data_IF_023027707098
#
_entry.id   IF_023027707098
#
_cell.length_a   1.000
_cell.length_b   1.000
_cell.length_c   1.000
_cell.angle_alpha   90.00
_cell.angle_beta   90.00
_cell.angle_gamma   90.00
#
_symmetry.space_group_name_H-M   'P 1'
#
loop_
_entity.id
_entity.type
_entity.pdbx_description
1 polymer ?
#
# COMPACT_ATOMS: atom_id res chain seq x y z
N UNK A 1 -13.01 27.44 11.84
CA UNK A 1 -13.56 26.52 11.16
C UNK A 1 -13.22 26.41 10.08
N UNK A 2 -12.82 25.94 8.99
CA UNK A 2 -12.37 25.74 7.49
C UNK A 2 -13.20 24.62 6.77
N UNK A 3 -13.73 24.76 5.91
CA UNK A 3 -14.59 23.56 4.92
C UNK A 3 -13.60 22.19 4.58
N UNK A 4 -13.10 21.56 4.68
CA UNK A 4 -12.28 20.13 4.09
C UNK A 4 -12.72 19.52 2.82
N UNK A 5 -11.98 19.10 2.30
CA UNK A 5 -12.39 17.87 1.22
C UNK A 5 -12.70 18.83 -0.44
N UNK A 6 -12.35 19.59 -0.39
CA UNK A 6 -12.82 20.43 -1.89
C UNK A 6 -11.73 21.24 -1.75
N UNK A 7 -11.52 21.68 -3.27
CA UNK A 7 -10.26 22.33 -4.20
C UNK A 7 -11.40 23.25 -4.72
N UNK A 8 -10.31 24.04 -5.75
CA UNK A 8 -11.05 24.59 -6.96
C UNK A 8 -9.91 24.24 -8.11
N UNK A 9 -10.57 24.08 -8.82
CA UNK A 9 -9.72 23.18 -10.23
C UNK A 9 -9.47 25.39 -11.03
N UNK A 10 -8.88 24.83 -12.06
CA UNK A 10 -7.98 25.86 -12.96
C UNK A 10 -9.40 26.73 -13.53
N UNK A 11 -10.85 26.69 -13.13
CA UNK A 11 -12.12 27.78 -13.79
C UNK A 11 -12.44 27.93 -12.62
N UNK A 12 -11.83 27.91 -11.28
CA UNK A 12 -12.52 28.74 -10.57
C UNK A 12 -13.69 27.67 -9.62
N UNK A 13 -14.28 26.48 -9.95
CA UNK A 13 -15.11 26.13 -10.10
C UNK A 13 -14.73 25.02 -8.76
N UNK A 14 -15.77 25.09 -7.48
CA UNK A 14 -15.17 23.96 -6.61
C UNK A 14 -15.66 22.74 -6.82
N UNK A 15 -14.38 22.06 -6.13
CA UNK A 15 -14.27 20.36 -6.84
C UNK A 15 -14.39 19.96 -5.74
N UNK A 16 -14.50 18.53 -5.31
CA UNK A 16 -13.95 17.30 -4.44
C UNK A 16 -13.14 16.95 -4.25
N UNK A 17 -11.79 16.38 -3.43
CA UNK A 17 -10.80 15.77 -3.53
C UNK A 17 -10.84 14.39 -3.87
N UNK A 18 -12.07 13.85 -3.20
CA UNK A 18 -12.51 12.58 -3.43
C UNK A 18 -12.39 11.40 -2.08
N UNK A 19 -12.30 10.54 -1.68
CA UNK A 19 -11.95 10.00 -0.46
C UNK A 19 -10.57 10.30 0.43
N UNK A 20 -11.02 10.66 1.77
CA UNK A 20 -9.39 11.02 2.38
C UNK A 20 -9.44 12.62 2.01
N UNK A 21 -10.33 13.31 1.25
CA UNK A 21 -9.81 14.76 0.95
C UNK A 21 -9.96 15.52 2.10
N UNK A 22 -10.51 15.48 3.34
CA UNK A 22 -10.42 15.86 4.55
C UNK A 22 -9.11 16.18 5.44
N UNK A 23 -8.44 14.76 5.37
CA UNK A 23 -7.01 14.81 5.76
C UNK A 23 -5.95 15.16 4.77
N UNK A 24 -6.44 15.59 3.57
CA UNK A 24 -5.22 16.60 2.59
C UNK A 24 -5.98 17.29 3.02
N UNK A 25 -6.55 17.89 2.89
CA UNK A 25 -7.24 19.86 3.44
C UNK A 25 -6.08 19.58 4.79
N UNK A 26 -6.71 19.28 5.81
CA UNK A 26 -5.99 19.61 7.18
C UNK A 26 -4.49 19.75 7.02
N UNK A 27 -3.88 18.39 6.25
CA UNK A 27 -2.56 18.29 6.08
C UNK A 27 -1.45 20.10 5.09
N UNK A 28 -2.52 19.77 4.22
CA UNK A 28 -2.25 21.33 3.40
C UNK A 28 -2.45 22.51 4.30
N UNK A 29 -2.79 22.64 5.06
CA UNK A 29 -3.46 23.94 5.98
C UNK A 29 -2.25 23.27 6.76
N UNK A 30 -1.73 22.31 8.11
CA UNK A 30 -1.35 22.62 8.62
C UNK A 30 0.48 22.87 7.75
N UNK A 31 0.85 22.39 6.57
CA UNK A 31 1.51 23.08 5.81
C UNK A 31 2.33 24.26 5.90
N UNK A 32 1.02 24.90 5.12
CA UNK A 32 0.64 26.31 4.82
C UNK A 32 0.68 27.28 6.14
N UNK A 33 0.50 27.03 7.08
CA UNK A 33 0.66 27.52 8.43
C UNK A 33 1.95 27.34 9.21
N UNK A 34 2.59 26.57 8.77
CA UNK A 34 3.75 26.09 9.48
C UNK A 34 3.38 25.21 10.76
N UNK A 35 2.49 25.01 10.80
CA UNK A 35 2.05 23.89 11.81
C UNK A 35 3.16 22.99 12.51
N UNK A 36 3.23 22.64 13.86
CA UNK A 36 4.36 21.90 14.23
C UNK A 36 3.59 20.84 14.06
N UNK A 37 2.39 20.29 14.19
CA UNK A 37 1.47 19.05 13.91
C UNK A 37 -0.03 19.38 13.46
N UNK A 38 -0.25 18.47 12.80
CA UNK A 38 -1.55 18.33 12.31
C UNK A 38 -2.07 17.14 12.93
N UNK A 39 -3.30 16.76 14.00
CA UNK A 39 -3.73 16.13 14.41
C UNK A 39 -5.84 15.64 13.70
N UNK A 40 -5.11 14.67 13.24
CA UNK A 40 -6.48 13.88 12.86
C UNK A 40 -7.43 13.06 13.53
N UNK A 41 -8.68 13.42 14.03
CA UNK A 41 -9.53 12.80 14.91
C UNK A 41 -10.45 11.83 14.07
N UNK A 42 -10.69 10.40 14.08
CA UNK A 42 -11.11 9.56 13.63
C UNK A 42 -11.99 8.46 14.72
N UNK A 43 -12.59 7.61 13.80
CA UNK A 43 -13.14 6.50 14.88
C UNK A 43 -12.21 5.32 15.47
N UNK A 44 -10.97 5.22 15.25
CA UNK A 44 -10.09 4.38 16.07
C UNK A 44 -9.05 5.20 17.03
N UNK A 45 -8.63 5.13 17.54
CA UNK A 45 -7.53 5.22 18.75
C UNK A 45 -6.16 5.54 18.67
N UNK A 46 -5.74 5.10 17.28
CA UNK A 46 -4.12 5.14 16.67
C UNK A 46 -4.12 3.78 15.55
N UNK A 47 -3.03 4.15 14.89
CA UNK A 47 -2.37 2.98 14.22
C UNK A 47 -2.04 1.61 15.12
N UNK A 48 -2.48 0.29 14.75
CA UNK A 48 -2.45 -1.05 15.02
C UNK A 48 -1.06 -1.79 14.73
N UNK A 49 -0.97 -2.81 15.31
CA UNK A 49 0.05 -3.75 14.79
C UNK A 49 -0.63 -4.38 13.64
N UNK A 50 -2.12 -5.00 13.80
CA UNK A 50 -2.65 -5.20 13.05
C UNK A 50 -4.23 -4.84 12.87
N UNK A 51 -5.02 -5.54 12.28
CA UNK A 51 -6.98 -5.13 12.45
C UNK A 51 -7.17 -5.38 13.89
N UNK A 52 -7.52 -4.86 14.95
CA UNK A 52 -7.74 -5.34 15.72
C UNK A 52 -9.13 -6.06 15.59
N UNK A 53 -9.88 -5.77 14.70
CA UNK A 53 -11.32 -6.18 14.31
C UNK A 53 -10.77 -7.64 13.83
N UNK A 54 -9.79 -7.96 13.47
CA UNK A 54 -9.43 -9.73 12.76
C UNK A 54 -8.60 -10.37 13.70
N UNK A 55 -7.83 -9.20 14.48
CA UNK A 55 -6.29 -9.99 15.49
C UNK A 55 -6.84 -9.29 17.11
N UNK A 56 -7.03 -10.42 17.54
CA UNK A 56 -7.18 -9.83 19.47
C UNK A 56 -6.25 -9.13 20.03
N UNK A 57 -5.06 -9.57 19.77
CA UNK A 57 -3.89 -9.10 20.26
C UNK A 57 -3.08 -8.11 19.59
N UNK A 58 -3.77 -7.43 19.08
CA UNK A 58 -2.76 -6.17 18.30
C UNK A 58 -2.48 -5.29 19.54
N UNK A 59 -1.31 -4.19 19.16
CA UNK A 59 -0.97 -3.51 20.06
C UNK A 59 -1.15 -1.70 19.23
N UNK A 60 -1.23 -1.28 19.87
CA UNK A 60 -1.38 0.25 19.63
C UNK A 60 0.15 0.86 19.53
N UNK A 61 0.62 1.37 18.34
CA UNK A 61 1.74 2.13 18.48
C UNK A 61 1.71 3.55 18.92
N UNK A 62 2.85 3.38 19.43
CA UNK A 62 2.77 5.39 19.69
C UNK A 62 3.76 6.29 19.08
N UNK A 63 4.30 5.55 18.16
CA UNK A 63 5.10 6.29 17.07
C UNK A 63 5.20 5.10 15.86
N UNK A 64 4.95 6.00 14.44
CA UNK A 64 5.35 5.11 13.40
C UNK A 64 5.76 6.16 12.51
N UNK A 65 6.83 5.62 11.36
CA UNK A 65 7.41 6.89 10.71
C UNK A 65 6.46 6.95 9.25
N UNK A 66 6.84 7.91 8.56
CA UNK A 66 5.68 8.32 7.43
C UNK A 66 6.04 7.25 6.38
N UNK A 67 7.23 6.28 6.10
CA UNK A 67 7.79 5.53 5.54
C UNK A 67 6.69 3.92 5.59
N UNK A 68 6.95 3.87 6.93
CA UNK A 68 6.20 2.70 7.29
C UNK A 68 4.54 2.69 7.43
N UNK A 69 3.94 3.89 7.58
CA UNK A 69 2.81 4.58 7.47
C UNK A 69 1.97 4.35 6.15
N UNK A 70 3.01 4.74 5.42
CA UNK A 70 3.06 4.51 3.85
C UNK A 70 2.86 3.33 3.17
N UNK A 71 3.55 2.48 4.00
CA UNK A 71 3.38 1.50 3.19
C UNK A 71 1.82 0.23 4.17
N UNK A 72 1.67 0.58 5.29
CA UNK A 72 0.73 0.56 5.98
C UNK A 72 -0.48 0.75 5.30
N UNK A 73 -0.74 1.93 5.58
CA UNK A 73 -2.34 2.67 4.00
C UNK A 73 -2.07 2.32 2.91
N UNK A 74 -1.00 1.78 1.97
CA UNK A 74 -1.13 1.06 0.88
C UNK A 74 -1.48 -0.09 0.69
N UNK A 75 -1.21 -0.68 1.66
CA UNK A 75 -1.70 -2.53 2.05
C UNK A 75 -2.70 -2.80 2.96
N UNK A 76 -3.88 -1.62 2.80
CA UNK A 76 -5.69 -1.61 3.45
C UNK A 76 -5.62 -1.24 4.61
N UNK A 77 -4.30 -0.65 5.75
CA UNK A 77 -4.75 -0.54 7.06
C UNK A 77 -5.28 1.05 6.29
N UNK A 78 -6.76 1.12 6.42
CA UNK A 78 -7.21 2.29 6.20
C UNK A 78 -7.47 3.83 7.44
N UNK A 79 -6.61 3.77 8.18
CA UNK A 79 -6.23 4.70 9.13
C UNK A 79 -6.12 5.96 8.75
N UNK A 80 -5.05 6.31 8.03
CA UNK A 80 -5.09 7.48 6.77
C UNK A 80 -5.04 7.61 5.63
N UNK A 81 -5.37 8.48 4.89
CA UNK A 81 -5.18 8.14 3.63
C UNK A 81 -4.15 8.41 2.92
N UNK A 82 -3.59 7.99 2.08
CA UNK A 82 -1.76 7.66 1.31
C UNK A 82 -1.52 9.74 1.08
N UNK A 83 -2.48 10.09 0.60
CA UNK A 83 -1.98 11.50 0.05
C UNK A 83 -1.83 12.61 1.19
N UNK A 84 -2.52 12.47 2.44
CA UNK A 84 -2.43 13.04 3.50
C UNK A 84 -1.10 12.68 4.42
N UNK A 85 -0.76 11.32 4.37
CA UNK A 85 0.83 11.06 4.63
C UNK A 85 2.05 11.43 3.56
N UNK A 86 1.68 11.53 2.10
CA UNK A 86 2.46 12.15 1.52
C UNK A 86 2.80 13.74 1.35
N UNK A 87 2.24 14.24 2.03
CA UNK A 87 1.95 15.58 2.01
C UNK A 87 2.45 15.32 3.09
N UNK A 88 2.10 15.28 4.06
CA UNK A 88 3.02 15.76 5.62
C UNK A 88 4.39 15.09 5.72
N UNK A 89 5.24 13.95 4.84
CA UNK A 89 5.81 13.89 4.71
C UNK A 89 7.41 14.72 3.96
N UNK A 90 6.34 15.18 2.77
CA UNK A 90 6.68 16.55 2.12
C UNK A 90 7.22 17.80 2.78
N UNK A 91 6.37 17.93 3.31
CA UNK A 91 6.61 19.34 4.31
C UNK A 91 6.38 19.36 5.67
N UNK A 92 7.13 18.22 6.04
CA UNK A 92 7.68 17.54 7.02
C UNK A 92 6.53 18.45 8.71
N UNK A 93 5.38 17.79 8.69
CA UNK A 93 4.18 17.87 9.55
C UNK A 93 3.72 17.33 10.11
N UNK A 94 4.72 16.99 11.29
CA UNK A 94 4.18 15.54 12.27
C UNK A 94 2.47 15.57 12.11
N UNK A 95 1.74 14.27 11.69
CA UNK A 95 0.64 13.65 12.50
C UNK A 95 0.19 13.05 13.13
N UNK A 96 -0.90 12.86 14.16
CA UNK A 96 -1.32 12.70 15.58
C UNK A 96 -2.48 12.26 14.80
N UNK A 97 -2.53 10.41 15.12
CA UNK A 97 -4.03 10.02 15.20
C UNK A 97 -4.64 9.63 16.32
N UNK A 98 -6.16 10.45 16.47
CA UNK A 98 -6.82 10.10 17.66
C UNK A 98 -8.20 9.71 17.85
N UNK A 99 -8.51 9.56 18.16
CA UNK A 99 -10.08 8.85 18.47
C UNK A 99 -10.75 9.76 19.10
N UNK A 100 -11.76 10.28 18.38
CA UNK A 100 -12.97 11.18 18.49
C UNK A 100 -14.03 10.88 19.72
N UNK A 101 -13.64 9.54 20.35
CA UNK A 101 -14.47 8.98 20.63
C UNK A 101 -13.98 9.37 22.40
N UNK A 102 -12.58 8.49 22.19
CA UNK A 102 -11.90 8.70 23.51
C UNK A 102 -10.95 9.28 23.73
N UNK A 103 -10.47 10.26 25.10
CA UNK A 103 -9.61 11.25 25.07
C UNK A 103 -8.30 10.27 25.60
N UNK A 104 -7.59 9.75 24.77
CA UNK A 104 -6.66 8.85 25.38
C UNK A 104 -5.29 9.45 23.71
N UNK A 105 -4.29 9.19 24.76
CA UNK A 105 -2.86 9.23 23.58
C UNK A 105 -3.20 8.74 22.42
N UNK A 106 -2.96 9.36 21.16
CA UNK A 106 -2.75 8.27 19.59
C UNK A 106 -1.68 8.20 18.94
N UNK A 107 -1.18 7.42 18.09
CA UNK A 107 -0.25 7.28 17.31
C UNK A 107 0.50 8.76 16.70
N UNK A 108 1.83 9.11 17.05
CA UNK A 108 2.35 10.00 16.04
C UNK A 108 3.14 9.39 14.92
N UNK A 109 3.05 10.23 13.86
CA UNK A 109 3.65 9.61 12.54
C UNK A 109 4.53 11.04 12.06
N UNK A 110 6.13 10.36 11.81
CA UNK A 110 6.85 11.50 12.08
C UNK A 110 8.05 10.81 11.40
N UNK A 111 8.96 11.88 11.06
CA UNK A 111 10.26 11.16 10.21
C UNK A 111 11.05 10.23 10.62
N UNK A 112 11.25 10.33 12.04
CA UNK A 112 12.02 9.68 12.93
C UNK A 112 11.43 9.08 14.43
N UNK A 113 11.34 7.91 14.77
CA UNK A 113 10.72 7.69 15.66
C UNK A 113 11.84 6.90 16.78
N UNK A 114 11.85 7.22 18.25
CA UNK A 114 12.84 6.77 19.29
C UNK A 114 13.16 5.13 18.85
N UNK A 115 12.13 4.34 18.49
CA UNK A 115 12.58 3.40 18.87
C UNK A 115 12.75 2.40 17.33
N UNK A 116 13.15 2.74 16.34
CA UNK A 116 13.32 2.53 15.56
C UNK A 116 14.28 1.13 15.28
N UNK A 117 14.79 0.87 16.67
CA UNK A 117 15.55 -0.57 16.20
C UNK A 117 15.17 -1.64 17.40
N UNK A 118 14.27 -0.68 18.41
CA UNK A 118 13.14 -2.02 18.92
C UNK A 118 12.23 -3.16 18.85
N UNK A 119 11.40 -2.78 17.47
CA UNK A 119 10.47 -3.42 16.86
C UNK A 119 10.97 -3.62 15.22
N UNK A 120 11.11 -4.77 14.63
CA UNK A 120 11.25 -5.00 13.64
C UNK A 120 10.23 -5.36 12.74
N UNK A 121 8.99 -5.13 13.09
CA UNK A 121 8.07 -5.19 12.35
C UNK A 121 6.95 -4.60 13.18
N UNK A 122 6.47 -2.95 12.30
CA UNK A 122 5.85 -2.09 12.76
C UNK A 122 4.05 -2.66 12.57
N UNK A 123 3.91 -3.31 11.65
CA UNK A 123 2.43 -4.03 11.23
C UNK A 123 2.61 -4.91 10.59
N UNK A 124 1.26 -5.56 10.02
CA UNK A 124 0.59 -6.26 9.27
C UNK A 124 -0.64 -6.05 8.81
N UNK A 125 -0.12 -6.19 7.42
CA UNK A 125 -1.66 -5.60 6.91
C UNK A 125 -2.01 -6.60 5.72
N UNK A 126 -3.34 -6.78 5.67
CA UNK A 126 -3.90 -7.51 4.87
C UNK A 126 -4.61 -7.20 3.57
N UNK A 127 -4.65 -7.26 2.43
CA UNK A 127 -5.81 -6.97 1.58
C UNK A 127 -6.20 -8.03 0.84
N UNK A 128 -7.54 -8.52 0.72
CA UNK A 128 -8.04 -8.78 -0.37
C UNK A 128 -8.87 -8.72 -1.71
N UNK A 129 -9.02 -7.35 -1.35
CA UNK A 129 -8.88 -6.90 -3.50
C UNK A 129 -8.11 -6.89 -4.27
N UNK A 130 -7.15 -8.07 -4.55
CA UNK A 130 -6.47 -8.62 -5.47
C UNK A 130 -6.22 -9.91 -6.58
N UNK A 131 -5.87 -9.42 -7.63
CA UNK A 131 -6.01 -10.42 -8.59
C UNK A 131 -4.66 -10.40 -9.20
N UNK A 132 -4.46 -11.60 -9.24
CA UNK A 132 -2.76 -12.12 -10.20
C UNK A 132 -3.25 -12.46 -11.41
N UNK A 133 -2.46 -11.73 -12.13
CA UNK A 133 -2.52 -12.32 -13.91
C UNK A 133 -1.37 -12.68 -13.97
N UNK A 134 -1.31 -13.11 -14.68
CA UNK A 134 -0.18 -14.24 -15.63
C UNK A 134 -0.25 -14.54 -16.81
N UNK A 135 1.08 -13.83 -17.70
CA UNK A 135 1.31 -13.63 -19.01
C UNK A 135 2.17 -15.04 -19.14
N UNK A 136 2.04 -16.06 -19.84
CA UNK A 136 2.74 -17.40 -20.43
C UNK A 136 3.51 -16.60 -21.67
N UNK A 137 5.16 -17.18 -21.62
CA UNK A 137 5.34 -17.19 -23.44
C UNK A 137 5.65 -16.06 -23.84
N UNK A 138 5.56 -14.73 -22.97
CA UNK A 138 5.97 -13.64 -23.56
C UNK A 138 7.63 -13.27 -24.36
N UNK A 139 7.62 -12.91 -25.37
CA UNK A 139 8.80 -12.80 -26.01
C UNK A 139 9.98 -12.10 -25.04
N UNK A 140 11.22 -12.41 -25.04
CA UNK A 140 12.31 -12.22 -24.57
C UNK A 140 12.86 -11.35 -24.89
N UNK A 141 12.17 -9.87 -25.34
CA UNK A 141 12.66 -8.89 -26.35
C UNK A 141 12.29 -7.62 -25.65
N UNK A 142 13.56 -6.50 -25.98
CA UNK A 142 12.99 -5.15 -25.51
C UNK A 142 12.10 -4.47 -25.86
N UNK A 143 11.58 -3.76 -24.77
CA UNK A 143 10.24 -3.11 -25.52
C UNK A 143 8.79 -3.82 -24.77
N UNK A 144 8.66 -5.43 -24.13
CA UNK A 144 8.02 -5.98 -23.94
C UNK A 144 7.33 -5.30 -22.88
N UNK A 145 8.03 -5.06 -21.40
CA UNK A 145 7.11 -5.01 -20.50
C UNK A 145 6.65 -3.34 -20.77
N UNK A 146 7.37 -2.74 -21.23
CA UNK A 146 6.77 -1.74 -21.81
C UNK A 146 5.26 -1.80 -22.32
N UNK A 147 5.19 -2.34 -23.32
CA UNK A 147 4.09 -2.50 -24.41
C UNK A 147 3.00 -3.55 -23.40
N UNK A 148 3.23 -4.14 -23.11
CA UNK A 148 2.21 -4.45 -21.72
C UNK A 148 1.45 -3.89 -20.86
N UNK A 149 2.68 -3.09 -19.29
CA UNK A 149 2.10 -2.30 -18.94
C UNK A 149 1.79 -0.22 -19.41
N UNK A 150 1.85 -0.15 -20.76
CA UNK A 150 1.59 1.14 -21.43
C UNK A 150 0.17 0.95 -21.82
N UNK A 151 -0.20 -0.29 -22.56
CA UNK A 151 -1.62 -0.60 -22.61
C UNK A 151 -2.44 -0.83 -21.19
N UNK A 152 -2.09 -1.66 -20.39
CA UNK A 152 -2.88 -1.43 -19.22
C UNK A 152 -3.34 0.33 -17.89
N UNK A 153 -2.06 1.01 -18.74
CA UNK A 153 -2.06 2.76 -17.82
C UNK A 153 -2.95 3.39 -18.58
N UNK A 154 -2.76 2.73 -20.10
CA UNK A 154 -4.24 3.81 -20.73
C UNK A 154 -5.38 3.42 -20.67
N UNK A 155 -5.69 2.13 -19.91
CA UNK A 155 -6.69 2.08 -18.94
C UNK A 155 -7.58 2.24 -17.54
N UNK A 156 -6.16 3.24 -17.28
CA UNK A 156 -6.42 3.26 -15.91
C UNK A 156 -5.97 2.23 -15.16
N UNK A 157 -5.49 0.80 -15.29
CA UNK A 157 -5.47 0.15 -14.54
C UNK A 157 -3.67 -0.14 -13.56
N UNK A 158 -4.32 -0.07 -12.48
CA UNK A 158 -3.42 0.05 -11.71
C UNK A 158 -2.45 -1.29 -11.22
N UNK A 159 -1.35 -0.90 -11.31
CA UNK A 159 -0.17 -2.37 -11.58
C UNK A 159 0.53 -2.08 -10.14
N UNK A 160 0.53 -3.29 -9.05
CA UNK A 160 1.23 -3.13 -7.71
C UNK A 160 2.38 -3.84 -7.45
N UNK A 161 2.09 -5.46 -7.60
CA UNK A 161 3.15 -6.30 -7.82
C UNK A 161 3.84 -6.54 -9.25
N UNK A 162 4.69 -6.41 -9.66
CA UNK A 162 5.44 -6.88 -11.22
C UNK A 162 6.54 -8.38 -10.88
N UNK A 163 6.04 -9.61 -11.24
CA UNK A 163 7.60 -10.60 -11.57
C UNK A 163 7.32 -10.87 -12.55
N UNK A 164 8.99 -11.28 -13.20
CA UNK A 164 9.46 -11.68 -14.39
C UNK A 164 9.88 -12.87 -14.30
N UNK A 165 9.97 -13.79 -14.67
CA UNK A 165 11.20 -15.06 -14.78
C UNK A 165 12.11 -14.76 -15.55
N UNK A 166 13.07 -15.52 -15.40
CA UNK A 166 14.27 -15.53 -16.06
C UNK A 166 13.62 -16.55 -17.28
N UNK A 167 13.88 -15.87 -18.47
CA UNK A 167 13.91 -16.35 -19.83
C UNK A 167 14.46 -17.34 -19.94
N UNK A 168 13.90 -18.10 -20.77
CA UNK A 168 14.12 -19.76 -21.35
C UNK A 168 13.81 -19.82 -22.95
N UNK A 169 14.55 -19.98 -23.85
CA UNK A 169 13.82 -20.24 -25.40
C UNK A 169 13.27 -18.94 -26.10
N UNK A 170 14.48 -18.25 -25.85
CA UNK A 170 13.55 -16.49 -26.11
C UNK A 170 12.06 -16.48 -25.30
N UNK A 171 11.81 -16.60 -24.38
CA UNK A 171 10.53 -16.24 -23.52
C UNK A 171 10.58 -16.56 -22.81
N UNK A 172 9.28 -15.95 -21.77
CA UNK A 172 9.97 -15.32 -20.50
C UNK A 172 7.87 -15.57 -19.88
N UNK A 173 7.74 -15.84 -18.71
CA UNK A 173 6.24 -15.52 -18.24
C UNK A 173 6.52 -14.31 -17.50
N UNK A 174 5.25 -13.58 -17.08
CA UNK A 174 5.33 -12.12 -16.41
C UNK A 174 4.00 -12.26 -15.67
N UNK A 175 4.58 -12.05 -14.19
CA UNK A 175 2.90 -12.15 -13.46
C UNK A 175 3.25 -10.79 -12.97
N UNK A 176 1.88 -10.29 -12.76
CA UNK A 176 1.61 -9.11 -12.07
C UNK A 176 0.82 -9.07 -10.84
N UNK A 177 -0.23 -8.01 -9.80
CA UNK A 177 -1.25 -8.01 -9.14
C UNK A 177 -2.01 -6.54 -9.70
N UNK A 178 -3.16 -6.65 -9.60
CA UNK A 178 -3.97 -5.57 -9.86
C UNK A 178 -5.27 -5.70 -9.11
N UNK A 179 -6.23 -4.71 -8.87
CA UNK A 179 -7.31 -5.03 -8.19
C UNK A 179 -8.47 -5.91 -8.70
N UNK A 180 -8.75 -6.81 -7.93
CA UNK A 180 -9.66 -7.96 -8.35
C UNK A 180 -10.82 -6.82 -9.57
N UNK A 181 -11.28 -6.26 -9.15
CA UNK A 181 -12.98 -5.36 -10.05
C UNK A 181 -11.82 -4.78 -11.71
N UNK A 182 -10.38 -4.92 -11.69
CA UNK A 182 -9.92 -4.66 -12.96
C UNK A 182 -9.29 -6.13 -13.69
N UNK A 183 -9.51 -6.99 -13.01
CA UNK A 183 -9.08 -7.94 -13.74
C UNK A 183 -9.35 -8.84 -14.74
N UNK A 184 -10.76 -8.43 -15.25
CA UNK A 184 -11.38 -9.00 -16.60
C UNK A 184 -11.32 -8.36 -17.46
N UNK A 185 -10.98 -6.45 -17.12
CA UNK A 185 -10.61 -5.22 -17.93
C UNK A 185 -9.15 -5.61 -18.70
N UNK A 186 -7.98 -6.01 -17.46
CA UNK A 186 -6.56 -6.33 -17.86
C UNK A 186 -6.67 -7.77 -18.66
N UNK A 187 -7.09 -8.69 -18.33
CA UNK A 187 -7.14 -9.91 -19.32
C UNK A 187 -7.80 -9.81 -21.10
N UNK A 188 -9.24 -8.65 -20.61
CA UNK A 188 -9.67 -8.42 -22.18
C UNK A 188 -8.39 -7.61 -22.85
N UNK A 189 -7.47 -6.33 -22.36
CA UNK A 189 -6.61 -5.75 -22.97
C UNK A 189 -5.41 -6.46 -23.29
N UNK A 190 -4.90 -7.40 -22.65
CA UNK A 190 -3.93 -7.90 -23.39
C UNK A 190 -4.15 -9.24 -24.40
N UNK A 191 -5.61 -9.71 -24.40
CA UNK A 191 -5.70 -10.93 -25.01
C UNK A 191 -6.12 -9.73 -26.50
N UNK A 192 -7.04 -8.70 -26.33
CA UNK A 192 -7.46 -8.05 -27.89
C UNK A 192 -6.23 -7.01 -28.20
N UNK A 193 -5.48 -6.50 -27.15
CA UNK A 193 -4.61 -4.97 -28.18
C UNK A 193 -3.24 -5.56 -28.15
N UNK A 194 -3.13 -6.77 -27.29
CA UNK A 194 -1.48 -6.96 -27.22
C UNK A 194 -1.29 -8.33 -27.78
N UNK A 195 -2.43 -8.99 -28.03
CA UNK A 195 -2.21 -10.93 -28.91
C UNK A 195 -1.65 -11.61 -27.77
N UNK A 196 -1.53 -11.70 -26.81
CA UNK A 196 -1.12 -12.55 -25.79
C UNK A 196 -2.36 -13.97 -25.55
N UNK A 197 -2.20 -14.82 -26.01
CA UNK A 197 -3.33 -15.80 -26.04
C UNK A 197 -3.47 -16.62 -24.62
N UNK A 198 -2.08 -16.70 -23.99
CA UNK A 198 -1.80 -17.47 -22.95
C UNK A 198 -2.02 -16.66 -21.47
N UNK A 199 -2.89 -16.13 -21.41
CA UNK A 199 -3.29 -15.05 -20.24
C UNK A 199 -4.59 -15.75 -19.15
N UNK A 200 -3.81 -15.90 -17.80
CA UNK A 200 -4.84 -16.96 -17.13
C UNK A 200 -4.71 -15.69 -15.95
N UNK A 201 -5.92 -15.27 -14.80
CA UNK A 201 -6.44 -14.75 -14.16
C UNK A 201 -6.42 -15.82 -12.55
N UNK A 202 -6.30 -14.89 -11.44
CA UNK A 202 -6.61 -15.90 -10.30
C UNK A 202 -7.15 -14.60 -9.01
N UNK A 203 -7.91 -14.68 -9.02
CA UNK A 203 -8.35 -13.97 -7.95
C UNK A 203 -9.04 -14.71 -6.86
N UNK A 204 -8.76 -15.80 -6.01
CA UNK A 204 -8.25 -16.63 -5.01
C UNK A 204 -7.48 -16.72 -3.98
N UNK A 205 -6.92 -15.29 -4.26
CA UNK A 205 -5.94 -15.12 -3.61
C UNK A 205 -5.76 -13.94 -2.18
N UNK A 206 -4.72 -13.93 -1.25
CA UNK A 206 -4.84 -12.51 -0.44
C UNK A 206 -3.23 -12.37 -0.71
N UNK A 207 -3.38 -10.97 -0.64
CA UNK A 207 -1.95 -10.17 -0.60
C UNK A 207 -1.70 -10.14 0.96
N UNK A 208 -1.25 -10.62 1.73
CA UNK A 208 -0.63 -9.96 3.34
C UNK A 208 0.98 -10.14 3.50
N UNK A 209 1.16 -8.65 4.06
CA UNK A 209 2.14 -7.93 4.15
C UNK A 209 2.92 -7.37 5.33
N UNK A 210 3.73 -7.64 5.93
CA UNK A 210 5.13 -7.19 7.47
C UNK A 210 5.24 -6.26 6.84
N UNK A 211 5.40 -5.09 7.61
CA UNK A 211 6.30 -3.63 7.70
C UNK A 211 6.93 -3.79 8.53
N UNK A 212 7.95 -3.10 8.17
CA UNK A 212 9.04 -2.45 9.50
C UNK A 212 10.83 -1.86 8.98
N UNK A 213 11.16 -0.56 9.50
CA UNK A 213 12.12 -0.35 9.36
C UNK A 213 13.50 -1.12 9.23
N UNK A 214 13.44 -1.28 10.49
CA UNK A 214 13.81 -2.51 11.50
C UNK A 214 14.45 -4.11 10.30
N UNK A 215 13.58 -4.75 9.58
CA UNK A 215 14.23 -5.48 8.71
C UNK A 215 15.26 -5.18 8.00
N UNK A 216 15.60 -3.97 7.73
CA UNK A 216 16.52 -3.47 7.03
C UNK A 216 17.97 -4.43 7.58
N UNK A 217 17.98 -4.44 8.99
CA UNK A 217 19.14 -4.86 9.58
C UNK A 217 19.44 -6.20 9.95
N UNK A 218 18.04 -6.71 9.88
CA UNK A 218 17.58 -8.31 10.23
C UNK A 218 17.43 -9.06 9.45
N UNK A 219 18.49 -10.18 9.27
CA UNK A 219 18.50 -11.27 8.61
C UNK A 219 17.06 -12.74 9.02
N UNK A 220 16.70 -13.04 8.61
CA UNK A 220 15.56 -14.02 8.68
C UNK A 220 14.19 -14.08 9.19
N UNK A 221 13.78 -12.60 8.59
CA UNK A 221 12.45 -11.80 8.99
C UNK A 221 11.74 -12.68 7.98
N UNK A 222 11.93 -12.66 6.44
CA UNK A 222 11.15 -13.36 6.00
C UNK A 222 10.88 -14.72 5.89
N UNK A 223 11.77 -15.53 6.60
CA UNK A 223 11.84 -17.11 7.01
C UNK A 223 11.22 -17.28 8.07
N UNK A 224 10.98 -16.24 9.07
CA UNK A 224 9.89 -16.58 10.14
C UNK A 224 8.55 -16.11 9.52
N UNK A 225 8.33 -15.26 8.25
CA UNK A 225 6.90 -14.88 7.94
C UNK A 225 6.74 -16.11 7.13
N UNK A 226 7.54 -16.56 6.44
CA UNK A 226 7.32 -18.34 5.70
C UNK A 226 6.91 -19.32 6.79
N UNK A 227 7.74 -19.49 7.65
CA UNK A 227 7.15 -20.47 8.46
C UNK A 227 6.00 -20.61 8.90
N UNK A 228 5.46 -18.99 9.76
CA UNK A 228 4.66 -19.23 9.82
C UNK A 228 3.22 -18.82 8.97
N UNK A 229 3.78 -19.18 7.49
CA UNK A 229 2.42 -19.63 6.44
C UNK A 229 2.33 -21.21 6.47
N UNK A 230 3.52 -21.69 6.47
CA UNK A 230 3.59 -22.65 6.60
C UNK A 230 3.39 -23.76 7.51
N UNK A 231 3.37 -23.62 8.96
CA UNK A 231 3.00 -24.14 9.85
C UNK A 231 1.41 -23.99 9.83
N UNK A 232 0.53 -23.16 8.94
CA UNK A 232 -0.66 -23.42 9.11
C UNK A 232 -0.91 -23.79 7.61
N UNK A 233 -0.12 -24.37 6.82
CA UNK A 233 -0.49 -24.93 5.28
C UNK A 233 -1.11 -23.92 4.42
N UNK A 234 -0.32 -22.88 4.71
CA UNK A 234 -0.92 -22.00 4.05
C UNK A 234 0.17 -21.66 2.75
N UNK A 235 -0.38 -21.98 1.44
CA UNK A 235 0.84 -21.81 0.35
C UNK A 235 0.84 -20.73 -0.13
N UNK A 236 2.08 -20.43 -0.38
CA UNK A 236 2.86 -19.01 -0.93
C UNK A 236 2.83 -19.06 -2.12
N UNK A 237 1.82 -18.17 -3.56
CA UNK A 237 1.58 -18.05 -4.71
C UNK A 237 2.56 -17.19 -5.61
N UNK A 238 3.28 -15.98 -4.49
CA UNK A 238 4.25 -14.37 -5.13
C UNK A 238 4.60 -14.18 -3.66
N UNK A 239 5.99 -13.35 -3.92
CA UNK A 239 7.05 -12.77 -2.92
C UNK A 239 7.15 -11.46 -3.75
N UNK A 240 7.00 -10.59 -2.93
CA UNK A 240 7.68 -9.05 -2.90
C UNK A 240 8.12 -8.68 -2.21
N UNK A 241 9.73 -7.94 -2.16
CA UNK A 241 10.55 -7.60 -1.08
C UNK A 241 10.49 -5.88 -1.00
N UNK A 242 10.60 -5.10 -0.18
CA UNK A 242 11.30 -4.02 -0.38
C UNK A 242 12.73 -4.12 1.16
N UNK A 243 12.87 -2.79 1.14
CA UNK A 243 13.31 -2.56 2.22
C UNK A 243 12.80 -2.89 4.17
N UNK A 244 11.71 -2.16 3.42
CA UNK A 244 10.73 -1.99 4.66
C UNK A 244 9.64 -3.04 4.57
N UNK A 245 9.79 -3.60 3.47
CA UNK A 245 7.91 -4.60 3.28
C UNK A 245 8.70 -5.87 2.79
N UNK A 246 7.52 -6.58 3.56
CA UNK A 246 7.62 -8.45 2.86
C UNK A 246 5.76 -8.69 2.45
N UNK A 247 5.78 -8.88 1.24
CA UNK A 247 4.49 -9.18 1.19
C UNK A 247 4.56 -10.69 0.04
#
# INVERSE_FOLDING_TARGET
VVAGFQGLNKLDDITTLGRGGSDTSAVAIAAALHADRCQIYTDVEGVYTADPRKVSNTRKLEEITFDEMLELASLGAQVLNNRSVELAKKYNVELEVLSSLNPIPGTVVKEVTKDMEGMLIKGVAKDTDVAVITILNVPDEPGMSFRIFGLLAQKNINVDIILQSTGRDGKKDISFTCAEGEAELAMRVLKESAHFNDVSVDTTCAKVSIVGAGMQSHSGVASKMFEALSNNNINIKMISTSEIKIS
#
